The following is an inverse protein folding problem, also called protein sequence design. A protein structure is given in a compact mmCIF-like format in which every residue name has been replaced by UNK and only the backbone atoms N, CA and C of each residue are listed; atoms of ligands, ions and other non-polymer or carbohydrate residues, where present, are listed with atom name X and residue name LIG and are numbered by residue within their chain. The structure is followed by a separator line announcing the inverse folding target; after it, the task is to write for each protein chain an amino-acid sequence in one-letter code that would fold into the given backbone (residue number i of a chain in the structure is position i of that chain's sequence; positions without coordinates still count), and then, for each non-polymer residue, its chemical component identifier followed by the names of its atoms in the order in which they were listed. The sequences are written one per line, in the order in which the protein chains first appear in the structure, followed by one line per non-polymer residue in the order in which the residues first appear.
data_IF_410193181977
#
_entry.id   IF_410193181977
#
_cell.length_a   1.000
_cell.length_b   1.000
_cell.length_c   1.000
_cell.angle_alpha   90.00
_cell.angle_beta   90.00
_cell.angle_gamma   90.00
#
_symmetry.space_group_name_H-M   'P 1'
#
loop_
_entity.id
_entity.type
_entity.pdbx_description
1 polymer ?
#
# COMPACT_ATOMS: atom_id res chain seq x y z
N UNK A 1 18.52 24.49 -15.88
CA UNK A 1 18.72 23.11 -15.49
C UNK A 1 16.76 22.68 -15.09
N UNK A 2 16.81 21.76 -15.84
CA UNK A 2 15.49 21.31 -16.50
C UNK A 2 15.51 20.07 -15.66
N UNK A 3 14.48 20.15 -14.25
CA UNK A 3 14.74 18.89 -13.50
C UNK A 3 13.42 18.46 -14.73
N UNK A 4 13.40 17.03 -15.14
CA UNK A 4 12.50 16.08 -15.41
C UNK A 4 11.46 16.48 -14.65
N UNK A 5 10.18 16.60 -15.16
CA UNK A 5 9.18 16.45 -14.41
C UNK A 5 9.07 14.70 -14.07
N UNK A 6 9.79 14.29 -12.98
CA UNK A 6 9.74 12.97 -12.38
C UNK A 6 8.00 12.92 -11.66
N UNK A 7 7.10 12.16 -12.56
CA UNK A 7 5.88 11.70 -12.34
C UNK A 7 6.65 11.20 -10.75
N UNK A 8 5.66 11.68 -9.81
CA UNK A 8 5.37 11.45 -8.77
C UNK A 8 4.51 10.19 -8.42
N UNK A 9 5.24 9.15 -8.42
CA UNK A 9 4.03 8.07 -8.24
C UNK A 9 3.71 8.04 -6.76
N UNK A 10 2.63 7.21 -6.09
CA UNK A 10 2.06 6.91 -4.97
C UNK A 10 1.49 5.59 -4.65
N UNK A 11 1.42 5.33 -3.49
CA UNK A 11 1.03 3.89 -3.16
C UNK A 11 0.31 3.67 -2.03
N UNK A 12 -0.08 2.56 -2.40
CA UNK A 12 -1.25 2.46 -0.50
C UNK A 12 -1.41 1.02 -0.32
N UNK A 13 -1.51 0.80 0.68
CA UNK A 13 -2.09 -0.60 1.02
C UNK A 13 -3.52 -0.54 1.13
N UNK A 14 -4.15 -1.84 0.08
CA UNK A 14 -5.18 -2.11 0.02
C UNK A 14 -5.84 -3.67 0.41
N UNK A 15 -7.04 -4.39 0.96
CA UNK A 15 -7.45 -5.32 0.89
C UNK A 15 -8.58 -5.56 0.45
N UNK A 16 -9.33 -6.92 0.55
CA UNK A 16 -10.69 -7.07 0.27
C UNK A 16 -11.98 -7.27 0.99
N UNK A 17 -12.67 -6.53 0.58
CA UNK A 17 -14.10 -6.29 1.37
C UNK A 17 -14.04 -7.60 2.39
N UNK A 18 -14.36 -8.85 2.31
CA UNK A 18 -14.03 -9.62 3.02
C UNK A 18 -13.19 -9.70 4.44
N UNK A 19 -12.11 -8.59 4.63
CA UNK A 19 -11.51 -8.67 5.55
C UNK A 19 -11.79 -7.74 6.63
N UNK A 20 -12.32 -7.90 7.95
CA UNK A 20 -13.19 -6.83 8.97
C UNK A 20 -12.36 -5.53 8.99
N UNK A 21 -13.15 -4.24 9.10
CA UNK A 21 -12.56 -2.96 8.76
C UNK A 21 -11.63 -3.21 10.70
N UNK A 22 -12.36 -3.49 11.50
CA UNK A 22 -11.19 -3.45 12.94
C UNK A 22 -9.99 -4.22 12.63
N UNK A 23 -9.57 -4.90 11.75
CA UNK A 23 -8.58 -5.89 11.57
C UNK A 23 -7.34 -4.94 10.07
N UNK A 24 -8.13 -3.94 10.05
CA UNK A 24 -7.19 -3.23 8.94
C UNK A 24 -6.67 -2.46 9.21
N UNK A 25 -6.98 -1.53 10.58
CA UNK A 25 -5.80 -0.63 11.26
C UNK A 25 -6.34 0.94 10.59
N UNK A 26 -5.53 1.76 11.30
CA UNK A 26 -5.72 3.02 10.80
C UNK A 26 -5.29 3.61 9.41
N UNK A 27 -4.57 2.60 8.69
CA UNK A 27 -3.49 3.75 8.15
C UNK A 27 -3.56 3.06 6.67
N UNK A 28 -5.04 2.02 6.42
CA UNK A 28 -5.19 1.17 5.48
C UNK A 28 -6.17 2.40 4.56
N UNK A 29 -5.19 2.61 3.64
CA UNK A 29 -6.43 3.23 2.73
C UNK A 29 -5.27 4.89 2.37
N UNK A 30 -4.36 5.04 2.78
CA UNK A 30 -3.78 6.54 2.76
C UNK A 30 -2.68 6.22 1.74
N UNK A 31 -2.60 7.05 0.94
CA UNK A 31 -1.45 7.02 -0.33
C UNK A 31 -0.07 7.60 0.71
N UNK A 32 1.09 7.37 0.05
CA UNK A 32 2.08 7.45 0.66
C UNK A 32 2.80 7.58 -0.97
N UNK A 33 3.77 8.68 -0.87
CA UNK A 33 4.57 8.56 -2.11
C UNK A 33 5.32 7.25 -1.94
N UNK A 34 5.49 7.24 -3.75
CA UNK A 34 6.44 5.86 -3.62
C UNK A 34 7.97 5.72 -3.61
N UNK A 35 8.46 5.77 -2.40
CA UNK A 35 9.82 5.36 -1.80
C UNK A 35 10.13 4.28 -1.68
N UNK A 36 11.24 3.73 -1.33
CA UNK A 36 11.90 2.49 -0.54
C UNK A 36 11.00 1.90 0.14
N UNK A 37 11.45 3.02 0.95
CA UNK A 37 11.06 3.11 2.70
C UNK A 37 9.62 2.93 2.79
N UNK A 38 8.70 3.47 2.44
CA UNK A 38 7.21 3.36 2.11
C UNK A 38 6.59 1.91 1.56
N UNK A 39 7.36 1.81 0.20
CA UNK A 39 7.40 0.04 -0.28
C UNK A 39 7.64 -1.11 0.67
N UNK A 40 8.83 -0.69 1.39
CA UNK A 40 9.35 -2.02 2.48
C UNK A 40 7.96 -2.25 3.47
N UNK A 41 7.49 -1.29 3.95
CA UNK A 41 6.47 -0.53 5.19
C UNK A 41 5.60 -1.73 4.28
N UNK A 42 4.83 -1.00 3.57
CA UNK A 42 3.63 -1.93 2.88
C UNK A 42 3.39 -2.94 2.24
N UNK A 43 5.35 -3.75 1.44
CA UNK A 43 4.90 -4.54 1.62
C UNK A 43 5.10 -5.33 2.85
N UNK A 44 5.26 -5.47 3.88
CA UNK A 44 5.51 -6.44 5.28
C UNK A 44 3.48 -6.10 5.63
N UNK A 45 2.98 -5.35 5.82
CA UNK A 45 1.78 -4.71 5.82
C UNK A 45 0.81 -6.09 4.73
N UNK A 46 1.51 -5.91 3.94
CA UNK A 46 0.52 -7.08 2.57
C UNK A 46 0.67 -7.87 2.71
N UNK A 47 1.99 -9.15 2.82
CA UNK A 47 2.92 -10.33 3.55
C UNK A 47 1.95 -10.66 5.00
N UNK A 48 1.94 -9.44 6.18
CA UNK A 48 1.32 -9.82 7.17
C UNK A 48 -0.39 -10.28 7.30
N UNK A 49 -1.03 -9.11 6.41
CA UNK A 49 -2.44 -9.63 5.77
C UNK A 49 -2.96 -10.70 5.25
N UNK A 50 -1.90 -10.93 4.50
CA UNK A 50 -2.18 -11.82 3.68
C UNK A 50 -2.01 -13.38 4.74
N UNK A 51 -0.94 -13.16 5.28
CA UNK A 51 -0.91 -14.93 6.31
C UNK A 51 -2.10 -14.77 7.16
N UNK A 52 -2.65 -13.14 7.81
CA UNK A 52 -3.75 -13.59 8.40
C UNK A 52 -5.09 -13.80 8.17
N UNK A 53 -5.37 -13.17 6.92
CA UNK A 53 -6.62 -13.43 6.50
C UNK A 53 -6.96 -14.65 4.94
N UNK A 54 -5.44 -15.09 4.44
CA UNK A 54 -5.56 -15.30 3.80
C UNK A 54 -4.87 -14.72 2.61
N UNK A 55 -4.55 -15.92 1.32
CA UNK A 55 -3.51 -15.48 0.46
C UNK A 55 -4.53 -14.10 -0.54
N UNK A 56 -3.50 -13.29 -1.23
CA UNK A 56 -4.19 -11.97 -2.15
C UNK A 56 -5.39 -11.30 -1.49
N UNK A 57 -5.67 -11.52 -0.38
CA UNK A 57 -7.01 -10.39 0.57
C UNK A 57 -6.39 -9.13 0.55
N UNK A 58 -4.70 -8.88 0.53
CA UNK A 58 -3.53 -7.63 0.98
C UNK A 58 -3.00 -7.76 -0.77
N UNK A 59 -2.83 -6.34 -0.50
CA UNK A 59 -2.29 -5.88 -1.97
C UNK A 59 -1.94 -4.24 -1.91
N UNK A 60 -0.81 -4.16 -2.80
CA UNK A 60 -0.28 -3.01 -2.79
C UNK A 60 -0.93 -2.32 -3.90
N UNK A 61 -1.46 -1.19 -3.72
CA UNK A 61 -2.16 0.01 -5.65
C UNK A 61 -1.22 1.51 -5.38
N UNK A 62 -0.69 1.53 -6.65
CA UNK A 62 0.08 2.30 -7.40
C UNK A 62 -0.57 3.17 -8.26
N UNK A 63 -0.32 4.74 -8.01
CA UNK A 63 -0.61 5.60 -9.03
C UNK A 63 0.32 6.96 -9.52
N UNK A 64 -0.18 7.44 -10.46
CA UNK A 64 0.57 8.71 -10.60
C UNK A 64 -0.02 9.65 -10.08
N UNK A 65 0.93 10.87 -9.12
CA UNK A 65 0.49 11.72 -8.15
C UNK A 65 -0.01 13.14 -9.29
#
# INVERSE_FOLDING_TARGET
MHLPLRVLFEIRLRWSDEVPQEASGRDGGLWFPDTLHNRMKLDEAMARGNRLYGDQTHWVEKRQA
#
